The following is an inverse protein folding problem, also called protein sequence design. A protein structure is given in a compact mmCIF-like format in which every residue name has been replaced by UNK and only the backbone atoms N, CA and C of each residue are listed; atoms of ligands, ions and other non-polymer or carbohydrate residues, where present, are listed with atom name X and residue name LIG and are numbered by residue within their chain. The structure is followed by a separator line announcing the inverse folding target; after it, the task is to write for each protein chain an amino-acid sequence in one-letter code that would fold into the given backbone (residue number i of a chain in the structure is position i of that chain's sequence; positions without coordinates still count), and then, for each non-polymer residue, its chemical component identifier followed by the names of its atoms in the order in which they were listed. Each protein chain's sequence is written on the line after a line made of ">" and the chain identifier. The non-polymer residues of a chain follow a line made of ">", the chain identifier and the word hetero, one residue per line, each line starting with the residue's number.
data_IF_481064270462
#
_entry.id   IF_481064270462
#
_cell.length_a   1.000
_cell.length_b   1.000
_cell.length_c   1.000
_cell.angle_alpha   90.00
_cell.angle_beta   90.00
_cell.angle_gamma   90.00
#
_symmetry.space_group_name_H-M   'P 1'
#
loop_
_entity.id
_entity.type
_entity.pdbx_description
1 polymer ?
#
# COMPACT_ATOMS: atom_id res chain seq x y z
N UNK A 1 5.83 7.61 14.09
CA UNK A 1 5.01 8.03 12.80
C UNK A 1 5.53 7.01 11.77
N UNK A 2 4.12 6.64 10.89
CA UNK A 2 3.93 5.66 10.01
C UNK A 2 5.03 6.52 8.98
N UNK A 3 5.18 7.77 8.31
CA UNK A 3 6.61 7.84 7.15
C UNK A 3 8.02 7.58 7.53
N UNK A 4 7.99 7.04 8.78
CA UNK A 4 9.40 6.94 9.55
C UNK A 4 9.39 5.79 8.92
N UNK A 5 8.24 4.67 9.34
CA UNK A 5 8.63 3.49 9.02
C UNK A 5 8.69 2.95 8.40
N UNK A 6 8.53 3.34 6.83
CA UNK A 6 8.20 3.87 5.29
C UNK A 6 9.32 4.27 5.26
N UNK A 7 10.36 5.09 5.55
CA UNK A 7 11.64 5.13 5.16
C UNK A 7 12.53 4.54 5.62
N UNK A 8 12.15 3.65 6.76
CA UNK A 8 13.03 2.80 7.34
C UNK A 8 12.86 1.08 6.58
N UNK A 9 11.70 1.01 6.21
CA UNK A 9 11.75 -0.27 5.71
C UNK A 9 11.93 0.18 4.22
N UNK A 10 11.76 1.27 3.51
CA UNK A 10 12.39 0.91 2.03
C UNK A 10 14.25 1.12 1.56
N UNK A 11 14.40 1.95 3.18
CA UNK A 11 16.06 1.38 3.27
C UNK A 11 16.46 0.24 3.19
N UNK A 12 15.75 -0.51 4.26
CA UNK A 12 16.44 -2.09 4.51
C UNK A 12 16.66 -2.61 2.81
N UNK A 13 15.46 -2.61 1.77
CA UNK A 13 15.15 -3.33 0.94
C UNK A 13 16.07 -2.46 -0.49
N UNK A 14 16.35 -1.18 -0.28
CA UNK A 14 16.76 -0.67 -1.23
C UNK A 14 18.43 -0.39 -0.64
N UNK A 15 18.80 -1.79 -1.29
CA UNK A 15 20.71 -1.57 -1.38
C UNK A 15 21.32 -1.50 -2.56
N UNK A 16 20.48 -1.32 -3.87
CA UNK A 16 20.92 -1.07 -5.11
C UNK A 16 21.51 0.36 -5.33
N UNK A 17 22.28 0.71 -6.47
CA UNK A 17 22.28 2.07 -6.67
C UNK A 17 21.15 2.54 -7.65
N UNK A 18 20.04 1.80 -8.09
CA UNK A 18 18.94 1.87 -8.66
C UNK A 18 18.05 2.41 -7.90
N UNK A 19 18.18 2.56 -6.56
CA UNK A 19 17.29 3.03 -5.44
C UNK A 19 15.83 2.70 -6.16
N UNK A 20 15.33 1.31 -5.85
CA UNK A 20 13.70 1.12 -6.84
C UNK A 20 14.07 -0.08 -5.83
N UNK A 21 12.85 -0.61 -5.51
CA UNK A 21 12.31 -2.15 -5.19
C UNK A 21 11.68 -3.22 -6.37
N UNK A 22 12.14 -4.09 -6.23
CA UNK A 22 11.18 -5.01 -7.10
C UNK A 22 9.88 -5.04 -6.48
N UNK A 23 8.84 -5.77 -7.22
CA UNK A 23 7.35 -6.32 -6.91
C UNK A 23 7.80 -6.92 -5.07
N UNK A 24 8.62 -8.55 -5.49
CA UNK A 24 9.23 -9.21 -3.82
C UNK A 24 9.42 -7.99 -3.11
N UNK A 25 10.44 -6.92 -3.26
CA UNK A 25 11.02 -6.07 -1.96
C UNK A 25 9.68 -5.49 -1.48
N UNK A 26 8.87 -4.84 -2.29
CA UNK A 26 7.90 -4.20 -2.33
C UNK A 26 7.09 -4.83 -0.93
N UNK A 27 6.83 -6.31 -1.29
CA UNK A 27 5.77 -6.71 -0.35
C UNK A 27 6.40 -6.99 1.36
N UNK A 28 7.79 -7.29 1.22
CA UNK A 28 8.20 -7.22 2.25
C UNK A 28 8.38 -6.07 3.02
N UNK A 29 8.89 -4.95 2.45
CA UNK A 29 8.67 -3.45 3.08
C UNK A 29 7.23 -2.64 3.24
N UNK A 30 6.36 -3.45 2.52
CA UNK A 30 4.98 -3.37 3.20
C UNK A 30 4.68 -3.78 4.28
N UNK A 31 5.01 -5.02 4.51
CA UNK A 31 4.47 -5.82 5.61
C UNK A 31 5.94 -5.69 6.95
N UNK A 32 6.65 -4.70 6.35
CA UNK A 32 7.11 -4.24 7.67
C UNK A 32 6.49 -2.62 8.13
N UNK A 33 6.00 -1.99 7.55
CA UNK A 33 5.07 -1.06 7.98
C UNK A 33 3.79 -1.43 8.57
N UNK A 34 3.41 -2.59 8.35
CA UNK A 34 2.14 -3.37 8.87
C UNK A 34 1.09 -3.48 7.44
N UNK A 35 1.29 -3.09 6.87
CA UNK A 35 0.29 -3.78 5.51
C UNK A 35 0.93 -4.22 5.31
N UNK A 36 -0.33 -5.45 5.33
CA UNK A 36 -0.52 -6.91 4.43
C UNK A 36 -1.11 -6.87 3.42
N UNK A 37 -0.73 -6.97 1.84
CA UNK A 37 -1.05 -7.36 0.84
C UNK A 37 -0.99 -8.69 0.33
N UNK A 38 -2.29 -9.35 -0.45
CA UNK A 38 -2.21 -10.54 -1.28
C UNK A 38 -1.30 -10.16 -2.32
N UNK A 39 -1.39 -11.04 -3.23
CA UNK A 39 -0.16 -10.86 -4.27
C UNK A 39 -0.84 -10.29 -5.47
N UNK A 40 -2.44 -10.74 -5.87
CA UNK A 40 -3.46 -9.24 -6.46
C UNK A 40 -3.15 -8.05 -6.57
N UNK A 41 -3.30 -8.10 -5.11
CA UNK A 41 -3.25 -6.03 -4.58
C UNK A 41 -2.06 -5.93 -4.85
N UNK A 42 -0.92 -6.63 -4.87
CA UNK A 42 0.45 -6.09 -4.91
C UNK A 42 0.73 -5.66 -6.45
N UNK A 43 0.71 -6.76 -7.55
CA UNK A 43 0.27 -6.73 -8.87
C UNK A 43 -0.24 -5.11 -8.96
N UNK A 44 -1.75 -4.93 -8.53
CA UNK A 44 -2.05 -3.69 -8.85
C UNK A 44 -1.20 -2.89 -8.88
N UNK A 45 -0.76 -2.60 -7.36
CA UNK A 45 -0.20 -1.35 -6.86
C UNK A 45 1.27 -1.43 -7.70
N UNK A 46 2.17 -2.46 -8.32
CA UNK A 46 2.89 -2.39 -9.05
C UNK A 46 2.64 -1.55 -10.67
N UNK A 47 1.58 -1.80 -11.18
CA UNK A 47 1.15 -1.73 -12.71
C UNK A 47 0.53 0.07 -12.37
N UNK A 48 -0.20 0.06 -10.88
CA UNK A 48 -0.47 1.70 -10.83
C UNK A 48 0.63 2.79 -10.48
N UNK A 49 1.59 2.56 -9.38
CA UNK A 49 2.38 3.21 -9.48
C UNK A 49 4.02 2.64 -9.58
N UNK A 50 4.26 2.00 -9.74
CA UNK A 50 5.49 1.69 -10.69
C UNK A 50 6.00 2.13 -12.31
N UNK A 51 7.32 1.81 -12.41
CA UNK A 51 7.68 2.31 -13.47
C UNK A 51 8.62 1.13 -13.96
N UNK A 52 8.03 0.60 -15.06
CA UNK A 52 8.87 -0.61 -15.70
C UNK A 52 8.77 -1.83 -14.51
N UNK A 53 7.67 -2.27 -13.68
CA UNK A 53 7.82 -2.71 -12.61
C UNK A 53 9.00 -2.51 -11.23
N UNK A 54 9.51 -1.51 -11.51
CA UNK A 54 10.04 -1.11 -10.26
C UNK A 54 9.43 0.07 -9.45
N UNK A 55 9.57 -0.14 -8.33
CA UNK A 55 8.93 0.99 -7.00
C UNK A 55 9.95 1.58 -6.66
N UNK A 56 10.36 3.42 -6.86
CA UNK A 56 11.13 4.33 -6.44
C UNK A 56 10.73 4.55 -4.77
N UNK A 57 11.16 5.31 -4.39
CA UNK A 57 11.04 5.65 -3.23
C UNK A 57 9.77 6.66 -3.05
N UNK A 58 8.99 7.48 -3.77
CA UNK A 58 7.87 8.36 -3.74
C UNK A 58 6.83 7.52 -4.26
N UNK A 59 7.00 6.02 -4.85
CA UNK A 59 5.93 5.23 -5.59
C UNK A 59 5.86 4.08 -4.35
N UNK A 60 6.81 4.23 -3.11
CA UNK A 60 6.45 3.40 -1.96
C UNK A 60 5.68 3.86 -1.32
N UNK A 61 6.24 5.33 -0.95
CA UNK A 61 4.79 5.53 -0.19
C UNK A 61 4.05 6.12 -0.76
N UNK A 62 3.28 6.21 -1.60
CA UNK A 62 2.13 6.45 -2.31
C UNK A 62 1.50 5.16 -2.40
N UNK A 63 2.02 4.40 -2.53
CA UNK A 63 1.61 2.79 -2.08
C UNK A 63 1.40 2.55 -0.87
N UNK A 64 1.96 2.91 -0.07
CA UNK A 64 2.23 2.66 1.92
C UNK A 64 1.08 3.59 2.31
N UNK A 65 0.42 4.57 1.82
CA UNK A 65 -0.01 5.23 2.58
C UNK A 65 -1.70 5.14 1.73
N UNK A 66 -1.64 4.82 0.69
CA UNK A 66 -3.01 4.16 0.08
C UNK A 66 -3.31 3.28 0.57
N UNK A 67 -2.68 1.68 0.81
CA UNK A 67 -3.22 0.77 1.64
C UNK A 67 -3.42 1.09 2.77
N UNK A 68 -2.68 2.03 3.36
CA UNK A 68 -3.46 2.33 5.12
C UNK A 68 -4.21 2.92 5.31
N UNK A 69 -4.57 4.06 4.17
CA UNK A 69 -5.86 4.68 4.06
C UNK A 69 -6.94 3.68 3.91
N UNK A 70 -6.82 2.48 2.86
CA UNK A 70 -7.84 1.39 2.63
C UNK A 70 -8.19 0.96 4.00
N UNK A 71 -7.57 0.34 4.81
CA UNK A 71 -7.26 -0.72 5.45
C UNK A 71 -8.16 -0.01 7.11
N UNK A 72 -8.10 1.27 7.07
CA UNK A 72 -8.48 2.16 7.63
C UNK A 72 -10.16 2.64 7.80
N UNK A 73 -10.27 2.54 6.67
CA UNK A 73 -11.54 2.81 6.17
C UNK A 73 -12.61 1.35 5.81
N UNK A 74 -11.61 0.32 5.60
CA UNK A 74 -12.58 -1.14 5.83
C UNK A 74 -12.02 -1.77 7.21
N UNK A 75 -11.81 -1.02 8.20
CA UNK A 75 -12.07 -1.67 9.46
C UNK A 75 -12.98 -0.63 10.12
N UNK A 76 -13.46 0.41 10.02
CA UNK A 76 -14.35 1.92 10.37
C UNK A 76 -15.71 0.51 9.79
N UNK A 77 -15.90 0.10 8.59
CA UNK A 77 -17.57 -0.24 7.95
C UNK A 77 -17.24 -1.64 7.86
N UNK A 78 -16.36 -2.37 8.48
CA UNK A 78 -16.32 -3.97 8.74
C UNK A 78 -17.59 -4.39 9.57
N UNK A 79 -18.41 -5.52 9.21
CA UNK A 79 -19.04 -5.78 9.92
C UNK A 79 -18.50 -6.74 10.84
N UNK A 80 -19.37 -7.88 11.80
CA UNK A 80 -18.45 -8.95 12.81
C UNK A 80 -18.13 -10.36 11.68
N UNK A 81 -18.27 -9.95 10.47
CA UNK A 81 -17.73 -10.96 9.58
C UNK A 81 -16.72 -10.58 8.94
N UNK A 82 -16.61 -9.33 8.84
CA UNK A 82 -15.55 -8.79 7.78
C UNK A 82 -16.02 -8.69 6.74
N UNK A 83 -17.03 -8.35 6.71
CA UNK A 83 -17.80 -7.61 5.68
C UNK A 83 -17.80 -6.23 5.49
N UNK A 84 -17.79 -5.86 4.48
CA UNK A 84 -18.09 -4.20 4.26
C UNK A 84 -19.23 -4.01 3.40
N UNK A 85 -20.27 -3.37 3.91
CA UNK A 85 -21.04 -2.65 2.84
C UNK A 85 -21.32 -1.23 2.75
N UNK A 86 -21.31 -0.54 1.35
CA UNK A 86 -21.60 0.57 1.63
C UNK A 86 -22.33 0.73 0.35
N UNK A 87 -23.17 1.85 0.28
CA UNK A 87 -23.95 2.68 -0.80
C UNK A 87 -23.21 3.32 -1.64
N UNK A 88 -23.86 3.70 -2.47
CA UNK A 88 -22.58 4.31 -3.97
C UNK A 88 -22.54 5.14 -3.54
N UNK A 89 -22.79 6.54 -2.30
CA UNK A 89 -22.08 7.42 -2.31
C UNK A 89 -21.10 7.53 -1.49
N UNK A 90 -21.17 6.53 -0.38
CA UNK A 90 -20.54 5.83 0.56
C UNK A 90 -18.99 5.70 -0.13
N UNK A 91 -19.25 4.68 -1.20
CA UNK A 91 -17.98 3.99 -1.85
C UNK A 91 -17.54 5.17 -2.71
N UNK A 92 -17.80 6.54 -3.31
CA UNK A 92 -17.36 7.35 -4.25
C UNK A 92 -16.61 8.30 -3.05
N UNK A 93 -17.18 8.44 -1.84
CA UNK A 93 -16.79 9.59 -0.85
C UNK A 93 -15.19 8.79 -0.36
N UNK A 94 -15.62 7.49 -0.63
CA UNK A 94 -14.50 6.26 0.01
C UNK A 94 -13.23 6.64 -0.68
N UNK A 95 -13.35 6.36 -1.69
CA UNK A 95 -12.52 6.49 -2.74
C UNK A 95 -12.23 7.57 -3.41
N UNK A 96 -12.64 8.65 -3.03
CA UNK A 96 -11.89 9.86 -3.34
C UNK A 96 -11.04 10.61 -2.10
N UNK A 97 -11.33 9.89 -1.01
CA UNK A 97 -10.31 10.00 0.33
C UNK A 97 -9.11 9.05 -0.15
N UNK A 98 -9.18 8.25 -0.85
CA UNK A 98 -8.07 7.33 -0.48
C UNK A 98 -7.58 7.77 -2.14
#
# INVERSE_FOLDING_TARGET
>A
MFIKKCQEAYQKYDKTLVRSLTTYQLRNALCQTGCYVNLHVLKALVLRYGRGRQIRFPDFIACAVKTECMEEVYWEHADEDGNVTLTLNEWMKVTLYC
#
